data_IF_014959380857
#
_entry.id   IF_014959380857
#
_cell.length_a   1.000
_cell.length_b   1.000
_cell.length_c   1.000
_cell.angle_alpha   90.00
_cell.angle_beta   90.00
_cell.angle_gamma   90.00
#
_symmetry.space_group_name_H-M   'P 1'
#
loop_
_entity.id
_entity.type
_entity.pdbx_description
1 polymer ?
#
# COMPACT_ATOMS: atom_id res chain seq x y z
N UNK A 1 7.79 14.84 25.42
CA UNK A 1 8.57 13.79 25.24
C UNK A 1 8.25 12.81 24.42
N UNK A 2 6.61 12.53 24.32
CA UNK A 2 6.39 11.66 23.14
C UNK A 2 7.16 11.61 21.30
N UNK A 3 7.04 12.52 20.75
CA UNK A 3 7.46 13.18 19.78
C UNK A 3 8.86 12.90 19.59
N UNK A 4 9.99 12.52 20.65
CA UNK A 4 11.33 12.29 20.22
C UNK A 4 11.32 10.77 20.34
N UNK A 5 10.58 9.83 20.61
CA UNK A 5 10.97 8.69 21.36
C UNK A 5 10.15 7.74 19.71
N UNK A 6 9.17 8.46 19.47
CA UNK A 6 8.81 7.85 17.92
C UNK A 6 9.63 8.04 16.51
N UNK A 7 10.39 9.51 16.76
CA UNK A 7 11.24 9.54 16.14
C UNK A 7 12.59 8.75 16.33
N UNK A 8 12.99 8.16 17.46
CA UNK A 8 14.10 7.16 17.46
C UNK A 8 13.76 6.12 16.90
N UNK A 9 12.75 5.42 17.40
CA UNK A 9 12.03 4.32 16.81
C UNK A 9 11.92 3.96 15.42
N UNK A 10 11.50 4.97 14.57
CA UNK A 10 11.24 5.07 13.26
C UNK A 10 12.76 5.08 12.69
N UNK A 11 13.74 5.79 13.35
CA UNK A 11 15.09 6.01 12.23
C UNK A 11 15.57 4.55 12.69
N UNK A 12 15.31 3.92 13.87
CA UNK A 12 16.21 2.74 14.26
C UNK A 12 15.63 1.77 13.42
N UNK A 13 14.11 1.35 12.86
CA UNK A 13 13.50 0.76 12.14
C UNK A 13 13.57 0.75 10.73
N UNK A 14 13.72 2.01 10.28
CA UNK A 14 14.13 2.11 8.75
C UNK A 14 15.83 1.49 8.44
N UNK A 15 16.61 2.48 9.56
CA UNK A 15 18.04 2.17 9.86
C UNK A 15 18.23 0.32 9.49
N UNK A 16 17.72 -0.12 10.26
CA UNK A 16 17.48 -1.87 10.38
C UNK A 16 16.85 -2.46 9.14
N UNK A 17 15.97 -1.98 8.65
CA UNK A 17 15.40 -2.88 7.25
C UNK A 17 16.17 -2.38 6.27
N UNK A 18 16.81 -1.40 6.03
CA UNK A 18 17.56 -1.44 4.98
C UNK A 18 18.55 -1.51 5.08
N UNK A 19 19.12 -1.84 6.17
CA UNK A 19 20.66 -2.83 6.17
C UNK A 19 20.71 -4.42 6.59
N UNK A 20 19.11 -4.99 6.95
CA UNK A 20 19.12 -6.26 6.93
C UNK A 20 18.53 -6.47 4.93
N UNK A 21 18.50 -5.68 4.67
CA UNK A 21 17.68 -5.77 2.67
C UNK A 21 19.30 -5.65 2.43
N UNK A 22 20.15 -5.08 2.95
CA UNK A 22 21.17 -5.41 2.06
C UNK A 22 22.11 -6.40 1.31
N UNK A 23 23.45 -6.49 0.64
CA UNK A 23 24.42 -7.75 0.61
C UNK A 23 25.24 -7.77 1.92
N UNK A 24 25.25 -6.84 1.88
CA UNK A 24 26.50 -7.39 3.62
C UNK A 24 25.60 -7.99 4.98
N UNK A 25 24.53 -7.91 5.06
CA UNK A 25 23.51 -8.39 5.96
C UNK A 25 23.73 -9.96 5.43
N UNK A 26 23.42 -9.93 4.45
CA UNK A 26 23.03 -11.13 4.03
C UNK A 26 24.26 -12.33 3.83
N UNK A 27 25.42 -11.46 3.53
CA UNK A 27 26.90 -12.10 4.02
C UNK A 27 27.30 -12.33 5.72
N UNK A 28 26.66 -11.77 6.36
CA UNK A 28 26.70 -11.85 8.01
C UNK A 28 25.65 -12.93 8.48
N UNK A 29 24.67 -12.90 7.66
CA UNK A 29 23.85 -13.93 8.24
C UNK A 29 23.92 -15.43 7.38
N UNK A 30 24.62 -15.48 6.37
CA UNK A 30 25.24 -16.89 6.41
C UNK A 30 26.36 -17.18 6.93
N UNK A 31 26.94 -16.18 7.22
CA UNK A 31 28.90 -16.37 8.33
C UNK A 31 28.34 -17.04 9.48
N UNK A 32 27.07 -16.51 9.95
CA UNK A 32 25.88 -16.89 11.11
C UNK A 32 25.42 -18.32 11.07
N UNK A 33 25.36 -18.60 9.73
CA UNK A 33 24.84 -20.22 9.72
C UNK A 33 25.77 -20.75 9.78
N UNK A 34 27.48 -20.62 9.22
CA UNK A 34 28.44 -21.60 9.00
C UNK A 34 28.99 -21.90 10.22
N UNK A 35 29.07 -20.76 11.14
CA UNK A 35 29.54 -21.01 12.32
C UNK A 35 28.40 -22.05 13.21
N UNK A 36 27.93 -21.84 13.18
CA UNK A 36 26.75 -22.45 13.90
C UNK A 36 26.71 -24.03 13.45
N UNK A 37 26.98 -24.39 12.12
CA UNK A 37 27.18 -25.68 11.46
C UNK A 37 28.24 -26.53 11.87
N UNK A 38 29.88 -25.15 12.07
CA UNK A 38 30.74 -25.97 12.34
C UNK A 38 30.93 -26.01 14.17
N UNK A 39 30.20 -25.38 15.27
CA UNK A 39 30.24 -25.78 16.31
C UNK A 39 29.40 -26.88 16.85
N UNK A 40 28.70 -27.63 15.50
CA UNK A 40 27.40 -28.52 15.79
C UNK A 40 28.32 -30.16 16.18
N UNK A 41 29.28 -30.14 15.22
CA UNK A 41 29.96 -31.23 16.22
C UNK A 41 30.64 -31.03 17.43
N UNK A 42 31.01 -30.32 18.37
CA UNK A 42 31.96 -29.56 19.52
C UNK A 42 30.58 -30.06 20.14
N UNK A 43 29.22 -29.79 20.14
CA UNK A 43 28.10 -30.03 20.82
C UNK A 43 27.14 -31.16 20.64
N UNK A 44 28.06 -31.91 19.35
CA UNK A 44 27.15 -33.32 19.42
C UNK A 44 25.87 -33.10 18.71
N UNK A 45 25.64 -32.04 18.06
CA UNK A 45 23.96 -31.71 17.06
C UNK A 45 22.94 -32.11 18.50
N UNK A 46 23.65 -31.46 19.57
CA UNK A 46 22.26 -31.95 20.43
C UNK A 46 21.23 -30.81 20.51
N UNK A 47 19.66 -31.29 21.24
CA UNK A 47 18.81 -30.85 21.11
C UNK A 47 19.05 -29.13 21.47
N UNK A 48 19.65 -28.87 22.67
CA UNK A 48 19.75 -27.36 23.13
C UNK A 48 20.45 -26.77 21.96
N UNK A 49 21.37 -27.19 21.38
CA UNK A 49 22.12 -26.50 19.95
C UNK A 49 21.13 -26.41 19.04
N UNK A 50 20.20 -27.11 18.65
CA UNK A 50 19.65 -26.97 17.70
C UNK A 50 18.66 -26.02 18.25
N UNK A 51 17.99 -25.80 19.36
CA UNK A 51 16.59 -25.53 20.28
C UNK A 51 17.19 -23.64 19.86
N UNK A 52 18.66 -23.48 20.40
CA UNK A 52 19.15 -21.72 20.51
C UNK A 52 19.06 -21.12 19.15
N UNK A 53 19.05 -21.94 17.87
CA UNK A 53 18.87 -21.28 16.41
C UNK A 53 17.32 -21.25 15.98
N UNK A 54 16.81 -22.15 16.16
CA UNK A 54 15.17 -22.08 16.15
C UNK A 54 14.68 -21.53 16.82
N UNK A 55 14.76 -21.31 18.15
CA UNK A 55 13.93 -19.99 19.40
C UNK A 55 14.60 -18.33 18.80
N UNK A 56 16.15 -17.95 18.36
CA UNK A 56 16.88 -17.38 17.88
C UNK A 56 16.35 -16.50 16.69
N UNK A 57 16.23 -17.41 15.42
CA UNK A 57 15.25 -16.99 14.48
C UNK A 57 14.17 -16.83 14.57
N UNK A 58 13.19 -17.38 15.05
CA UNK A 58 12.03 -17.02 15.53
C UNK A 58 11.47 -15.75 15.58
N UNK A 59 12.84 -15.53 16.98
CA UNK A 59 12.48 -14.37 17.96
C UNK A 59 13.03 -12.95 16.71
N UNK A 60 13.41 -13.30 15.81
CA UNK A 60 14.32 -12.04 14.98
C UNK A 60 13.53 -12.48 13.81
N UNK A 61 12.92 -13.69 13.34
CA UNK A 61 11.23 -13.43 12.29
C UNK A 61 9.92 -12.53 12.63
N UNK A 62 9.88 -12.87 14.09
CA UNK A 62 8.92 -12.17 14.31
C UNK A 62 9.07 -10.61 14.51
N UNK A 63 10.08 -9.72 15.33
CA UNK A 63 10.77 -8.80 15.07
C UNK A 63 10.57 -8.39 13.75
N UNK A 64 11.05 -9.25 13.13
CA UNK A 64 11.27 -8.37 11.61
C UNK A 64 10.13 -7.98 10.86
N UNK A 65 9.14 -9.01 10.79
CA UNK A 65 7.69 -8.96 10.68
C UNK A 65 6.91 -7.06 11.17
N UNK A 66 7.23 -7.16 12.10
CA UNK A 66 6.93 -5.41 12.68
C UNK A 66 7.54 -4.41 11.91
N UNK A 67 8.94 -4.30 11.54
CA UNK A 67 9.73 -3.36 11.07
C UNK A 67 9.53 -4.02 9.75
N UNK A 68 9.21 -4.90 9.11
CA UNK A 68 9.29 -4.76 7.70
C UNK A 68 7.30 -3.80 7.28
N UNK A 69 6.56 -4.36 8.16
CA UNK A 69 4.94 -3.76 8.82
C UNK A 69 4.86 -1.92 8.73
N UNK A 70 6.23 -1.68 9.21
CA UNK A 70 6.17 -0.14 9.93
C UNK A 70 6.94 0.49 8.41
N UNK A 71 8.30 -0.01 8.01
CA UNK A 71 8.52 0.38 6.68
C UNK A 71 7.70 0.11 5.80
N UNK A 72 7.07 -0.58 5.46
CA UNK A 72 6.05 -0.42 4.38
C UNK A 72 4.61 0.34 4.17
N UNK A 73 4.00 0.37 5.79
CA UNK A 73 3.25 1.55 5.93
C UNK A 73 3.71 3.12 5.80
N UNK A 74 4.92 3.52 6.16
CA UNK A 74 5.14 4.68 5.37
C UNK A 74 5.58 4.76 4.19
N UNK A 75 5.63 3.61 3.28
CA UNK A 75 5.98 3.33 2.19
C UNK A 75 5.19 3.47 0.79
N UNK A 76 4.06 3.19 1.90
CA UNK A 76 2.27 3.23 1.24
C UNK A 76 1.64 4.39 1.26
N UNK A 77 1.48 4.89 2.89
CA UNK A 77 1.65 6.16 2.45
C UNK A 77 1.95 7.26 1.57
N UNK A 78 3.54 7.08 1.41
CA UNK A 78 3.91 8.00 0.56
C UNK A 78 3.79 7.84 -1.04
N UNK A 79 3.37 6.35 -0.99
CA UNK A 79 2.77 6.59 -2.84
C UNK A 79 1.29 6.83 -2.84
N UNK A 80 0.16 6.89 -2.01
CA UNK A 80 -0.83 7.56 -2.28
C UNK A 80 -0.57 8.60 -1.67
N UNK A 81 0.18 9.32 -1.08
CA UNK A 81 0.56 10.85 -1.64
C UNK A 81 0.93 11.54 -2.96
N UNK A 82 2.10 10.53 -3.78
CA UNK A 82 2.52 11.09 -4.69
C UNK A 82 1.47 10.71 -6.10
N UNK A 83 0.27 9.67 -5.81
CA UNK A 83 -0.74 9.64 -6.14
C UNK A 83 -1.80 10.64 -6.51
N UNK A 84 -2.49 11.26 -5.11
CA UNK A 84 -3.31 11.72 -5.06
C UNK A 84 -2.97 12.96 -5.50
N UNK A 85 -1.58 13.76 -5.97
CA UNK A 85 -0.91 15.05 -6.39
C UNK A 85 -0.94 14.84 -8.08
N UNK A 86 -1.43 13.35 -8.46
CA UNK A 86 -1.14 12.83 -9.87
C UNK A 86 -2.54 13.28 -10.26
N UNK A 87 -3.60 12.58 -9.33
CA UNK A 87 -4.47 12.67 -9.42
C UNK A 87 -5.62 13.86 -9.57
N UNK A 88 -4.91 14.99 -8.53
CA UNK A 88 -5.46 16.05 -8.48
C UNK A 88 -5.24 17.16 -9.41
N UNK A 89 -3.41 17.06 -9.91
CA UNK A 89 -3.38 17.30 -11.20
C UNK A 89 -3.82 17.30 -12.37
N UNK A 90 -4.31 16.20 -12.48
CA UNK A 90 -5.21 15.54 -14.00
C UNK A 90 -6.43 16.68 -14.02
N UNK A 91 -6.68 16.89 -15.21
CA UNK A 91 -7.65 17.78 -15.51
C UNK A 91 -8.95 16.82 -15.65
N UNK A 92 -8.55 15.50 -16.48
CA UNK A 92 -9.68 14.76 -16.30
C UNK A 92 -10.15 13.50 -15.66
N UNK A 93 -9.45 13.46 -14.25
CA UNK A 93 -9.17 12.38 -13.44
C UNK A 93 -10.24 12.89 -12.23
N UNK A 94 -11.17 12.38 -11.71
CA UNK A 94 -12.16 12.92 -10.22
C UNK A 94 -11.40 13.14 -9.12
N UNK A 95 -11.70 14.35 -8.65
CA UNK A 95 -10.96 14.35 -7.57
C UNK A 95 -11.96 13.66 -6.81
N UNK A 96 -12.85 12.70 -6.71
CA UNK A 96 -13.46 12.04 -5.33
C UNK A 96 -12.77 10.76 -5.48
N UNK A 97 -11.71 10.26 -6.61
CA UNK A 97 -10.48 9.47 -6.33
C UNK A 97 -9.43 10.03 -5.36
N UNK A 98 -9.64 11.32 -5.36
CA UNK A 98 -8.29 11.59 -3.90
C UNK A 98 -8.76 11.22 -2.50
N UNK A 99 -7.35 10.28 -1.65
CA UNK A 99 -8.37 10.14 -0.27
C UNK A 99 -9.09 9.08 -0.36
N UNK A 100 -9.04 8.35 -1.46
CA UNK A 100 -10.35 7.20 -1.36
C UNK A 100 -9.61 5.88 -0.39
N UNK A 101 -8.34 5.53 -0.22
CA UNK A 101 -8.55 4.53 1.52
C UNK A 101 -8.79 5.14 2.32
N UNK A 102 -9.18 6.53 2.73
CA UNK A 102 -9.96 6.73 4.01
C UNK A 102 -11.41 6.72 4.23
N UNK A 103 -11.59 6.95 3.05
CA UNK A 103 -13.47 5.76 2.93
C UNK A 103 -13.71 5.21 3.63
N UNK A 104 -14.78 5.34 4.45
CA UNK A 104 -15.07 3.83 5.08
C UNK A 104 -16.29 2.82 3.99
N UNK A 105 -16.13 1.52 4.04
CA UNK A 105 -16.42 0.63 3.07
C UNK A 105 -17.84 0.90 2.85
N UNK A 106 -18.94 1.70 3.49
CA UNK A 106 -20.15 2.05 2.96
C UNK A 106 -19.97 3.22 1.69
N UNK A 107 -19.35 4.00 2.26
CA UNK A 107 -18.75 4.79 0.85
C UNK A 107 -17.93 4.26 -0.20
N UNK A 108 -17.44 3.41 -0.02
CA UNK A 108 -16.37 2.91 -1.16
C UNK A 108 -17.45 2.16 -2.06
N UNK A 109 -18.77 1.72 -1.74
CA UNK A 109 -19.29 0.70 -1.90
C UNK A 109 -20.21 1.24 -3.20
N UNK A 110 -20.84 2.87 -2.28
CA UNK A 110 -21.39 4.06 -3.32
C UNK A 110 -20.52 4.27 -4.25
N UNK A 111 -19.39 4.48 -3.85
CA UNK A 111 -18.53 5.29 -5.03
C UNK A 111 -17.98 4.16 -6.29
N UNK A 112 -17.82 2.82 -5.65
CA UNK A 112 -18.09 1.45 -6.74
C UNK A 112 -18.99 1.77 -7.81
N UNK A 113 -20.64 1.43 -6.99
CA UNK A 113 -21.56 1.18 -7.65
C UNK A 113 -21.79 2.54 -8.73
N UNK A 114 -21.86 3.70 -8.29
CA UNK A 114 -21.03 5.27 -9.11
C UNK A 114 -20.60 4.63 -10.44
N UNK A 115 -19.45 4.29 -10.19
CA UNK A 115 -18.58 3.72 -11.59
C UNK A 115 -18.99 3.08 -12.26
N UNK A 116 -19.86 1.77 -11.65
CA UNK A 116 -20.13 0.83 -12.14
C UNK A 116 -21.08 0.97 -13.30
N UNK A 117 -22.36 1.89 -12.87
CA UNK A 117 -23.04 2.35 -13.85
C UNK A 117 -22.48 3.07 -14.66
N UNK A 118 -21.71 3.85 -14.52
CA UNK A 118 -20.83 5.28 -15.50
C UNK A 118 -20.52 4.15 -16.17
N UNK A 119 -19.72 3.06 -16.70
CA UNK A 119 -19.16 2.04 -17.12
C UNK A 119 -20.06 1.56 -17.99
N UNK A 120 -21.67 1.02 -17.58
CA UNK A 120 -22.28 0.68 -18.34
C UNK A 120 -22.81 1.59 -19.18
N UNK A 121 -22.68 2.77 -19.03
CA UNK A 121 -23.57 3.69 -19.72
C UNK A 121 -22.41 3.68 -21.07
N UNK A 122 -21.25 4.08 -20.10
CA UNK A 122 -20.39 4.36 -21.81
C UNK A 122 -19.85 2.99 -22.57
N UNK A 123 -20.54 2.10 -22.32
CA UNK A 123 -20.39 0.82 -22.90
C UNK A 123 -21.29 0.73 -24.29
N UNK A 124 -22.83 1.08 -23.64
CA UNK A 124 -24.10 1.98 -24.13
C UNK A 124 -23.84 2.73 -25.21
N UNK A 125 -22.87 3.57 -25.13
CA UNK A 125 -22.49 4.56 -26.20
C UNK A 125 -21.90 4.26 -26.94
N UNK A 126 -22.04 3.68 -28.43
CA UNK A 126 -21.72 3.51 -29.49
C UNK A 126 -20.08 3.87 -30.27
N UNK A 127 -19.64 5.20 -29.45
CA UNK A 127 -18.98 6.59 -30.20
C UNK A 127 -17.60 6.11 -29.31
N UNK A 128 -16.31 4.92 -29.63
CA UNK A 128 -15.13 5.01 -29.20
C UNK A 128 -14.30 6.11 -29.28
N UNK A 129 -14.75 7.52 -29.65
CA UNK A 129 -13.81 8.26 -30.26
C UNK A 129 -13.90 9.00 -29.45
N UNK A 130 -15.12 9.49 -28.28
CA UNK A 130 -14.75 10.35 -27.12
C UNK A 130 -14.54 9.82 -26.08
N UNK A 131 -13.44 10.21 -25.55
CA UNK A 131 -12.79 10.92 -24.12
C UNK A 131 -13.42 11.68 -23.59
N UNK A 132 -14.31 11.21 -22.92
CA UNK A 132 -14.86 11.46 -21.93
C UNK A 132 -14.05 11.99 -20.04
N UNK A 133 -14.12 12.50 -19.92
CA UNK A 133 -13.12 13.28 -18.98
C UNK A 133 -14.75 12.83 -17.73
N UNK A 134 -14.62 12.10 -16.76
CA UNK A 134 -16.07 11.26 -15.94
C UNK A 134 -16.33 12.17 -15.65
N UNK A 135 -15.59 13.71 -15.47
CA UNK A 135 -16.89 15.02 -14.96
C UNK A 135 -17.59 15.29 -16.29
N UNK A 136 -16.98 15.60 -17.49
CA UNK A 136 -17.98 15.78 -18.27
C UNK A 136 -19.04 15.19 -18.60
N UNK A 137 -18.95 13.64 -18.79
CA UNK A 137 -20.50 12.72 -18.67
C UNK A 137 -21.36 13.37 -18.47
N UNK A 138 -21.19 13.52 -16.40
CA UNK A 138 -22.11 13.65 -15.49
C UNK A 138 -22.42 14.88 -15.49
N UNK A 139 -21.87 16.26 -16.15
CA UNK A 139 -22.18 17.43 -16.20
C UNK A 139 -23.29 17.55 -17.50
N UNK A 140 -22.96 17.03 -18.64
CA UNK A 140 -23.93 16.66 -20.15
C UNK A 140 -24.74 15.96 -19.39
N UNK A 141 -25.08 14.72 -18.21
CA UNK A 141 -26.37 14.19 -18.16
C UNK A 141 -27.03 14.91 -17.45
N UNK A 142 -26.40 15.42 -16.62
CA UNK A 142 -27.56 16.36 -15.52
C UNK A 142 -27.77 17.50 -16.52
N UNK A 143 -27.35 18.22 -17.19
CA UNK A 143 -27.78 19.17 -18.58
C UNK A 143 -28.97 18.75 -19.84
N UNK A 144 -28.66 17.27 -19.46
CA UNK A 144 -29.47 16.35 -20.54
C UNK A 144 -31.11 16.52 -20.00
N UNK A 145 -30.69 16.38 -18.77
CA UNK A 145 -32.16 15.78 -17.31
C UNK A 145 -32.77 17.28 -16.93
N UNK A 146 -32.37 18.14 -17.24
CA UNK A 146 -32.89 19.71 -16.60
C UNK A 146 -33.59 19.80 -18.15
N UNK A 147 -33.00 20.04 -19.32
CA UNK A 147 -33.38 20.25 -20.48
C UNK A 147 -34.90 18.98 -20.67
N UNK A 148 -34.77 18.00 -20.53
CA UNK A 148 -36.13 17.43 -20.70
C UNK A 148 -37.41 17.47 -19.74
N UNK A 149 -36.67 18.11 -18.17
CA UNK A 149 -37.66 19.14 -17.71
C UNK A 149 -38.78 19.84 -18.00
N UNK A 150 -37.47 20.76 -18.73
CA UNK A 150 -38.28 22.07 -19.31
C UNK A 150 -39.09 22.17 -20.32
N UNK A 151 -38.96 21.11 -21.78
CA UNK A 151 -39.89 20.51 -22.66
C UNK A 151 -40.98 19.73 -21.96
N UNK A 152 -41.58 19.68 -20.87
CA UNK A 152 -42.45 19.40 -20.53
C UNK A 152 -43.42 20.26 -20.09
N UNK A 153 -43.79 21.06 -19.98
CA UNK A 153 -43.99 22.76 -19.82
C UNK A 153 -44.96 23.36 -20.73
#
# INVERSE_FOLDING_TARGET
>A
MERKKHNIFEQAANKITTWTGSASAFGIAVLVIVIWVVTGPIFHYSDTWQLVINTGTTIITFLMVFLIQKSQNKDSKAIQLKLNELIAASRHASNRMVDIEDLTEAELDVLHKYYQKLSDIAEADDDIHKSHSIDQAVDRHQEKKTVRKDEKF
#
